data_IF_815555522489
#
_entry.id   IF_815555522489
#
_cell.length_a   1.000
_cell.length_b   1.000
_cell.length_c   1.000
_cell.angle_alpha   90.00
_cell.angle_beta   90.00
_cell.angle_gamma   90.00
#
_symmetry.space_group_name_H-M   'P 1'
#
loop_
_entity.id
_entity.type
_entity.pdbx_description
1 polymer ?
#
# COMPACT_ATOMS: atom_id res chain seq x y z
N UNK A 1 12.74 -10.39 -20.76
CA UNK A 1 11.74 -9.71 -19.74
C UNK A 1 11.21 -10.97 -18.67
N UNK A 2 11.39 -11.06 -17.87
CA UNK A 2 11.27 -11.75 -16.80
C UNK A 2 9.76 -11.86 -16.54
N UNK A 3 8.56 -12.70 -16.53
CA UNK A 3 7.48 -12.89 -16.04
C UNK A 3 6.91 -12.33 -14.98
N UNK A 4 6.50 -11.08 -14.65
CA UNK A 4 5.85 -11.02 -13.38
C UNK A 4 4.30 -11.37 -13.46
N UNK A 5 3.70 -11.59 -11.91
CA UNK A 5 2.54 -12.36 -12.38
C UNK A 5 1.13 -11.32 -12.68
N UNK A 6 0.64 -11.68 -13.55
CA UNK A 6 -0.53 -10.51 -14.36
C UNK A 6 -1.58 -11.13 -13.76
N UNK A 7 -1.90 -11.50 -12.59
CA UNK A 7 -3.21 -12.76 -11.70
C UNK A 7 -3.57 -11.69 -10.42
N UNK A 8 -4.85 -11.32 -10.09
CA UNK A 8 -4.81 -10.84 -8.61
C UNK A 8 -4.38 -12.02 -7.62
N UNK A 9 -3.80 -11.86 -6.65
CA UNK A 9 -3.94 -10.12 -5.96
C UNK A 9 -2.38 -9.60 -6.41
N UNK A 10 -1.75 -10.25 -7.35
CA UNK A 10 -0.81 -9.63 -7.38
C UNK A 10 -0.32 -9.52 -9.30
N UNK A 11 0.29 -8.46 -9.45
CA UNK A 11 0.62 -8.35 -10.87
C UNK A 11 0.99 -6.83 -11.34
N UNK A 12 1.44 -6.21 -11.84
CA UNK A 12 1.35 -5.04 -12.65
C UNK A 12 -0.01 -5.10 -12.92
N UNK A 13 -0.78 -3.96 -12.99
CA UNK A 13 -2.17 -4.28 -13.73
C UNK A 13 -2.25 -2.88 -14.37
N UNK A 14 -1.70 -1.98 -14.21
CA UNK A 14 -1.58 -0.27 -15.14
C UNK A 14 -0.56 0.39 -15.19
N UNK A 15 -0.19 0.92 -15.66
CA UNK A 15 0.79 2.04 -15.93
C UNK A 15 0.54 3.05 -15.20
N UNK A 16 -0.61 3.42 -14.14
CA UNK A 16 -0.56 4.57 -13.69
C UNK A 16 0.04 4.39 -12.18
N UNK A 17 0.15 5.16 -11.55
CA UNK A 17 1.20 5.64 -10.43
C UNK A 17 0.74 5.53 -9.08
N UNK A 18 -0.69 4.60 -9.11
CA UNK A 18 -1.40 3.88 -8.16
C UNK A 18 -1.69 2.40 -8.32
N UNK A 19 -0.18 2.02 -9.21
CA UNK A 19 -0.17 0.75 -9.38
C UNK A 19 -0.13 -0.10 -7.59
N UNK A 20 -1.16 -1.15 -7.40
CA UNK A 20 -0.72 -1.81 -6.06
C UNK A 20 -0.22 -3.03 -6.33
N UNK A 21 0.33 -3.47 -7.78
CA UNK A 21 0.75 -4.45 -7.84
C UNK A 21 2.64 -4.14 -7.26
N UNK A 22 3.25 -2.99 -7.43
CA UNK A 22 4.45 -2.58 -7.88
C UNK A 22 4.63 -1.77 -5.97
N UNK A 23 4.28 -2.94 -4.97
CA UNK A 23 4.42 -2.39 -3.86
C UNK A 23 5.86 -2.73 -3.14
N UNK A 24 6.63 -2.23 -2.64
CA UNK A 24 7.57 -2.56 -1.79
C UNK A 24 8.00 -1.72 -0.40
N UNK A 25 9.19 -2.59 0.33
CA UNK A 25 9.06 -2.36 1.54
C UNK A 25 10.61 -1.51 1.57
N UNK A 26 10.48 -0.28 1.91
CA UNK A 26 11.69 0.42 2.35
C UNK A 26 12.02 0.68 3.27
N UNK A 27 13.29 0.33 3.71
CA UNK A 27 14.32 0.19 5.20
C UNK A 27 13.92 -1.51 5.18
N UNK A 28 15.07 -1.09 7.32
CA UNK A 28 14.86 -2.10 7.59
C UNK A 28 14.51 -1.87 9.06
N UNK A 29 14.31 -3.06 9.94
CA UNK A 29 14.30 -3.03 11.38
C UNK A 29 12.76 -1.60 11.85
N UNK A 30 13.08 -0.74 12.36
CA UNK A 30 12.18 -0.02 13.28
C UNK A 30 11.78 0.92 12.17
N UNK A 31 12.58 1.62 11.41
CA UNK A 31 12.47 2.20 9.82
C UNK A 31 12.02 1.44 8.70
N UNK A 32 11.68 0.40 9.25
CA UNK A 32 10.46 -0.34 7.96
C UNK A 32 9.28 0.37 7.76
N UNK A 33 9.25 0.43 6.39
CA UNK A 33 8.04 1.22 6.14
C UNK A 33 7.01 0.36 4.80
N UNK A 34 6.62 -0.84 4.73
CA UNK A 34 5.81 -1.84 4.14
C UNK A 34 4.57 -1.15 3.39
N UNK A 35 4.61 -1.70 1.92
CA UNK A 35 3.72 -1.10 1.38
C UNK A 35 4.15 0.00 0.07
N UNK A 36 4.73 0.16 0.57
CA UNK A 36 4.70 1.66 -0.33
C UNK A 36 4.88 1.27 -1.68
N UNK A 37 4.48 2.24 -2.83
CA UNK A 37 4.41 2.35 -4.07
C UNK A 37 5.38 2.30 -5.02
N UNK A 38 5.88 1.83 -5.26
CA UNK A 38 7.78 1.88 -5.71
C UNK A 38 7.10 3.10 -6.99
N UNK A 39 6.34 3.26 -7.80
CA UNK A 39 5.74 3.87 -9.11
C UNK A 39 5.90 4.99 -8.48
N UNK A 40 5.85 5.75 -6.91
CA UNK A 40 5.74 7.14 -6.48
C UNK A 40 7.00 7.61 -5.17
N UNK A 41 7.59 6.48 -5.15
CA UNK A 41 8.83 6.39 -4.21
C UNK A 41 10.16 7.62 -5.04
N UNK A 42 10.36 8.66 -4.07
CA UNK A 42 11.41 9.10 -4.54
C UNK A 42 12.90 8.07 -4.46
N UNK A 43 13.38 8.35 -5.18
CA UNK A 43 14.81 7.17 -6.01
C UNK A 43 16.02 8.43 -4.89
N UNK A 44 16.65 7.68 -4.05
CA UNK A 44 17.84 8.48 -3.93
C UNK A 44 19.06 7.20 -3.40
N UNK A 45 20.65 8.26 -2.74
CA UNK A 45 21.38 7.30 -2.92
C UNK A 45 20.86 7.13 -1.29
N UNK A 46 21.76 5.20 -1.18
CA UNK A 46 21.43 4.27 -0.20
C UNK A 46 20.01 4.03 -0.21
N UNK A 47 19.01 4.05 -0.99
CA UNK A 47 17.56 3.90 -0.42
C UNK A 47 17.57 2.07 -0.66
N UNK A 48 17.15 1.55 0.80
CA UNK A 48 17.02 -0.11 1.04
C UNK A 48 15.47 -0.20 0.03
N UNK A 49 15.53 -0.70 -0.53
CA UNK A 49 13.97 -1.06 -1.56
C UNK A 49 13.79 -2.62 -1.83
N UNK A 50 12.74 -3.31 -0.82
CA UNK A 50 12.84 -4.72 -0.83
C UNK A 50 11.30 -5.09 -2.02
N UNK A 51 11.54 -5.48 -2.91
CA UNK A 51 10.33 -5.91 -3.75
C UNK A 51 8.85 -7.17 -2.87
N UNK A 52 7.56 -6.77 -3.01
CA UNK A 52 6.88 -8.00 -1.84
C UNK A 52 6.02 -8.56 -3.01
N UNK A 53 6.35 -8.43 -4.21
CA UNK A 53 5.23 -9.44 -5.01
C UNK A 53 6.11 -10.71 -5.94
N UNK A 54 7.26 -11.08 -5.19
CA UNK A 54 8.07 -12.03 -5.37
C UNK A 54 8.55 -13.07 -4.07
N UNK A 55 8.69 -14.40 -4.19
CA UNK A 55 8.69 -15.32 -3.45
C UNK A 55 9.75 -16.04 -3.42
N UNK A 56 10.73 -16.93 -3.24
CA UNK A 56 11.29 -15.94 -2.38
C UNK A 56 12.41 -14.86 -2.93
N UNK A 57 12.55 -14.96 -4.27
CA UNK A 57 13.12 -13.53 -4.47
C UNK A 57 12.57 -13.19 -6.23
N UNK A 58 13.38 -12.23 -6.75
CA UNK A 58 12.87 -11.84 -8.21
C UNK A 58 13.11 -13.06 -8.92
N UNK A 59 14.46 -13.50 -9.12
CA UNK A 59 14.85 -14.25 -9.88
C UNK A 59 14.10 -15.52 -10.24
N UNK A 60 13.13 -15.93 -9.18
CA UNK A 60 12.75 -17.15 -8.52
C UNK A 60 11.57 -17.13 -8.14
N UNK A 61 10.13 -16.62 -8.79
CA UNK A 61 9.29 -16.44 -7.65
C UNK A 61 8.55 -17.80 -7.83
N UNK A 62 7.69 -18.29 -6.74
CA UNK A 62 6.84 -19.40 -6.47
C UNK A 62 5.63 -18.98 -6.67
N UNK A 63 5.51 -17.74 -6.29
CA UNK A 63 3.91 -17.25 -6.86
C UNK A 63 3.70 -16.98 -8.25
N UNK A 64 4.72 -17.11 -8.76
CA UNK A 64 4.29 -17.42 -10.38
C UNK A 64 3.22 -18.88 -11.22
N UNK A 65 3.09 -19.33 -10.01
CA UNK A 65 2.07 -20.54 -10.59
C UNK A 65 0.98 -20.36 -10.47
N UNK A 66 0.33 -18.83 -9.52
CA UNK A 66 -0.80 -18.59 -10.32
C UNK A 66 -1.02 -17.87 -11.10
N UNK A 67 -0.15 -17.59 -12.26
CA UNK A 67 -0.62 -17.55 -13.67
C UNK A 67 -1.20 -18.62 -14.52
N UNK A 68 -0.87 -19.56 -13.92
CA UNK A 68 -1.45 -20.93 -14.59
C UNK A 68 -2.48 -21.10 -13.83
N UNK A 69 -2.98 -20.88 -12.58
CA UNK A 69 -4.20 -21.17 -11.70
C UNK A 69 -5.14 -20.10 -11.48
N UNK A 70 -5.08 -18.82 -12.26
CA UNK A 70 -5.79 -17.72 -11.74
C UNK A 70 -7.03 -17.86 -12.09
N UNK A 71 -7.62 -19.02 -12.33
CA UNK A 71 -8.75 -18.89 -12.58
C UNK A 71 -9.94 -19.61 -11.15
N UNK A 72 -9.01 -20.63 -10.67
CA UNK A 72 -9.06 -20.97 -9.50
C UNK A 72 -9.35 -19.76 -8.16
N UNK A 73 -8.20 -19.03 -8.33
CA UNK A 73 -7.59 -18.14 -7.28
C UNK A 73 -7.91 -16.23 -7.13
N UNK A 74 -9.42 -16.85 -8.30
CA UNK A 74 -9.78 -15.33 -8.18
C UNK A 74 -10.29 -14.59 -6.76
N UNK A 75 -10.35 -13.38 -6.36
CA UNK A 75 -10.86 -12.92 -4.94
C UNK A 75 -12.16 -13.11 -4.85
N UNK A 76 -13.04 -13.82 -5.28
CA UNK A 76 -14.09 -14.34 -5.38
C UNK A 76 -14.15 -15.69 -4.83
N UNK A 77 -13.24 -16.33 -4.77
CA UNK A 77 -12.99 -17.36 -4.52
C UNK A 77 -12.46 -17.95 -3.35
N UNK A 78 -11.74 -16.36 -2.82
CA UNK A 78 -10.76 -16.57 -1.58
C UNK A 78 -11.91 -16.15 -0.53
N UNK A 79 -12.49 -14.83 -0.81
CA UNK A 79 -13.67 -14.82 0.03
C UNK A 79 -14.95 -15.64 0.12
N UNK A 80 -15.54 -16.23 -0.86
CA UNK A 80 -16.75 -17.81 -0.33
C UNK A 80 -16.13 -18.93 0.13
N UNK A 81 -14.66 -18.93 -0.36
CA UNK A 81 -15.08 -20.65 0.61
C UNK A 81 -13.99 -19.76 1.96
N UNK A 82 -13.09 -18.82 1.95
CA UNK A 82 -12.62 -19.07 3.26
C UNK A 82 -13.34 -18.63 4.21
N UNK A 83 -14.26 -17.10 4.21
CA UNK A 83 -15.11 -16.34 4.94
C UNK A 83 -16.10 -16.83 5.23
N UNK A 84 -16.94 -18.10 4.44
CA UNK A 84 -18.09 -18.97 4.58
C UNK A 84 -18.27 -20.29 5.70
N UNK A 85 -16.91 -20.59 5.87
CA UNK A 85 -16.29 -21.49 6.69
C UNK A 85 -17.39 -20.85 8.22
N UNK A 86 -17.79 -22.49 8.71
CA UNK A 86 -18.36 -22.17 10.19
C UNK A 86 -17.44 -21.51 11.11
N UNK A 87 -17.62 -20.60 12.56
CA UNK A 87 -16.61 -20.70 13.12
C UNK A 87 -15.99 -21.42 13.76
N UNK A 88 -15.03 -22.24 13.84
CA UNK A 88 -14.25 -22.49 14.84
C UNK A 88 -13.83 -21.70 15.38
N UNK A 89 -13.94 -21.60 16.47
CA UNK A 89 -13.84 -20.57 17.99
C UNK A 89 -12.56 -20.97 18.22
N UNK A 90 -11.38 -21.34 17.42
CA UNK A 90 -10.55 -21.21 18.65
C UNK A 90 -9.63 -19.67 18.87
N UNK A 91 -9.74 -19.59 19.90
CA UNK A 91 -9.38 -18.32 20.82
C UNK A 91 -9.96 -16.86 20.47
N UNK A 92 -10.97 -16.11 21.08
CA UNK A 92 -11.48 -15.46 21.03
C UNK A 92 -11.80 -14.90 19.58
N UNK A 93 -12.54 -15.73 19.02
CA UNK A 93 -13.69 -14.66 17.75
C UNK A 93 -12.95 -14.90 16.14
N UNK A 94 -11.90 -14.94 16.09
CA UNK A 94 -11.46 -14.40 15.08
C UNK A 94 -11.26 -15.68 14.14
N UNK A 95 -11.32 -16.71 14.49
CA UNK A 95 -11.97 -18.02 13.66
C UNK A 95 -10.73 -18.70 13.11
N UNK A 96 -10.54 -19.47 11.58
CA UNK A 96 -9.98 -20.85 11.09
C UNK A 96 -9.27 -19.10 9.85
N UNK A 97 -10.27 -17.86 9.10
CA UNK A 97 -9.59 -16.54 8.89
C UNK A 97 -9.06 -16.37 8.71
N UNK A 98 -8.01 -16.19 10.37
CA UNK A 98 -7.13 -15.20 10.77
C UNK A 98 -5.93 -16.57 10.34
N UNK A 99 -6.06 -17.05 9.99
CA UNK A 99 -4.71 -18.94 9.46
C UNK A 99 -5.08 -18.26 7.93
N UNK A 100 -5.73 -18.44 7.74
CA UNK A 100 -5.61 -18.12 5.72
C UNK A 100 -5.35 -16.01 5.57
N UNK A 101 -5.36 -15.99 6.38
CA UNK A 101 -5.53 -14.17 6.49
C UNK A 101 -3.85 -14.29 6.27
N UNK A 102 -2.78 -14.67 6.96
CA UNK A 102 -1.69 -14.50 6.65
C UNK A 102 -0.47 -15.39 5.22
N UNK A 103 -1.66 -16.79 4.80
CA UNK A 103 -1.80 -17.26 3.50
C UNK A 103 -1.77 -15.56 2.22
N UNK A 104 -2.60 -15.58 2.57
CA UNK A 104 -3.82 -14.02 1.54
C UNK A 104 -2.58 -13.41 1.28
N UNK A 105 -2.43 -12.55 2.46
CA UNK A 105 -1.77 -11.27 2.57
C UNK A 105 -0.01 -11.63 1.71
N UNK A 106 0.65 -13.08 2.28
CA UNK A 106 1.74 -12.86 1.37
C UNK A 106 1.54 -13.49 0.24
N UNK A 107 0.18 -13.96 -0.31
CA UNK A 107 0.33 -14.17 -1.38
C UNK A 107 -0.49 -13.11 -2.24
N UNK A 108 -0.87 -12.04 -1.74
CA UNK A 108 -1.38 -10.24 -2.12
C UNK A 108 -0.26 -9.82 -2.13
N UNK A 109 1.55 -10.02 -2.04
CA UNK A 109 2.38 -9.15 -2.02
C UNK A 109 2.26 -7.90 -0.92
N UNK A 110 1.23 -8.04 0.09
CA UNK A 110 1.03 -6.99 1.36
C UNK A 110 2.24 -7.25 2.62
N UNK A 111 3.01 -6.36 2.27
CA UNK A 111 4.17 -6.31 3.43
C UNK A 111 3.34 -6.49 4.56
N UNK A 112 4.46 -6.72 5.74
CA UNK A 112 4.06 -6.42 7.77
C UNK A 112 4.76 -5.15 7.69
N UNK A 113 4.02 -4.44 9.04
CA UNK A 113 4.49 -3.08 9.46
C UNK A 113 5.63 -3.79 10.58
N UNK A 114 6.83 -2.90 10.67
CA UNK A 114 7.36 -3.25 12.11
C UNK A 114 6.55 -3.42 13.31
N UNK A 115 7.20 -4.12 14.22
CA UNK A 115 6.89 -4.25 15.62
C UNK A 115 7.88 -3.48 16.97
N UNK A 116 9.08 -2.91 16.06
CA UNK A 116 9.90 -2.24 16.90
C UNK A 116 9.49 -0.55 17.29
N UNK A 117 9.47 -0.10 18.44
CA UNK A 117 9.15 0.81 18.43
C UNK A 117 9.55 2.15 17.62
N UNK A 118 8.66 3.41 17.31
CA UNK A 118 8.63 3.86 15.84
C UNK A 118 10.04 4.87 16.44
N UNK A 119 10.98 5.55 15.98
CA UNK A 119 12.27 5.92 16.36
C UNK A 119 12.14 7.89 15.85
N UNK A 120 10.91 7.78 15.05
CA UNK A 120 10.64 9.49 14.47
C UNK A 120 10.08 9.88 15.90
N UNK A 121 10.15 11.18 15.75
CA UNK A 121 9.75 12.26 16.78
C UNK A 121 8.86 13.32 15.86
N UNK A 122 7.64 13.61 16.37
CA UNK A 122 6.62 13.76 15.45
C UNK A 122 6.58 15.53 16.53
N UNK A 123 6.35 16.54 15.55
CA UNK A 123 6.13 17.53 16.14
C UNK A 123 4.43 18.12 16.21
N UNK A 124 4.33 18.92 17.19
CA UNK A 124 2.59 18.72 17.41
C UNK A 124 2.62 20.30 17.18
N UNK A 125 1.72 20.95 16.50
CA UNK A 125 1.07 21.96 15.97
C UNK A 125 -0.57 22.29 16.07
N UNK A 126 -0.74 23.42 16.40
CA UNK A 126 -2.11 23.90 16.44
C UNK A 126 -1.50 25.38 15.42
N UNK A 127 -2.85 25.10 14.49
CA UNK A 127 -3.16 26.21 13.51
C UNK A 127 -4.21 26.33 13.07
N UNK A 128 -5.07 27.37 13.19
CA UNK A 128 -6.48 28.25 12.37
C UNK A 128 -6.40 28.82 10.71
N UNK A 129 -7.45 27.97 10.32
CA UNK A 129 -7.65 28.34 8.91
C UNK A 129 -9.50 28.39 8.73
N UNK A 130 -9.59 29.31 7.62
CA UNK A 130 -11.19 29.01 7.18
C UNK A 130 -11.36 27.95 6.43
N UNK A 131 -10.04 27.35 5.73
CA UNK A 131 -10.28 26.78 4.87
C UNK A 131 -9.28 25.50 4.80
N UNK A 132 -9.35 23.97 5.30
CA UNK A 132 -8.48 23.09 5.12
C UNK A 132 -8.72 21.80 4.13
N UNK A 133 -7.25 22.29 2.75
CA UNK A 133 -7.39 21.60 1.79
C UNK A 133 -6.72 20.36 1.99
N UNK A 134 -7.30 19.18 1.99
CA UNK A 134 -5.96 17.83 1.99
C UNK A 134 -5.75 17.27 0.73
N UNK A 135 -4.81 17.08 0.37
CA UNK A 135 -4.11 17.19 -1.00
C UNK A 135 -3.85 17.70 -1.78
N UNK A 136 -2.29 18.24 -2.66
CA UNK A 136 -2.30 19.32 -3.46
C UNK A 136 -2.36 18.53 -4.93
N UNK A 137 -3.32 17.66 -5.18
CA UNK A 137 -4.03 17.43 -6.80
C UNK A 137 -4.16 18.37 -7.59
N UNK A 138 -4.73 18.16 -8.76
CA UNK A 138 -5.12 19.18 -9.74
C UNK A 138 -6.83 20.23 -8.97
N UNK A 139 -7.23 19.09 -8.83
CA UNK A 139 -8.49 19.66 -7.23
C UNK A 139 -8.07 20.41 -6.55
N UNK A 140 -7.62 20.25 -5.46
CA UNK A 140 -6.71 20.74 -3.89
C UNK A 140 -6.39 22.11 -4.44
N UNK A 141 -4.99 22.06 -5.45
CA UNK A 141 -4.51 23.17 -5.64
C UNK A 141 -5.96 24.29 -6.16
N UNK A 142 -6.49 23.88 -7.28
CA UNK A 142 -7.67 24.99 -7.66
C UNK A 142 -8.40 25.34 -6.84
N UNK A 143 -9.16 24.59 -5.95
CA UNK A 143 -9.93 24.96 -4.58
C UNK A 143 -9.19 25.73 -3.73
N UNK A 144 -7.99 25.54 -2.89
CA UNK A 144 -6.95 26.50 -2.42
C UNK A 144 -6.89 27.65 -3.03
N UNK A 145 -6.69 27.84 -4.17
CA UNK A 145 -6.34 28.99 -4.78
C UNK A 145 -7.66 29.39 -4.80
N UNK A 146 -8.67 29.40 -4.98
CA UNK A 146 -10.08 29.50 -5.13
C UNK A 146 -10.47 30.39 -3.88
N UNK A 147 -9.99 30.01 -2.66
CA UNK A 147 -10.09 30.66 -1.28
C UNK A 147 -9.37 31.49 -1.21
N UNK A 148 -8.16 31.40 -1.56
CA UNK A 148 -7.56 32.12 -0.87
C UNK A 148 -7.98 33.64 -2.24
N UNK A 149 -8.22 33.34 -3.00
CA UNK A 149 -8.85 34.96 -3.59
C UNK A 149 -9.91 35.23 -2.93
N UNK A 150 -10.47 34.57 -2.35
CA UNK A 150 -11.65 34.91 -1.76
C UNK A 150 -11.38 35.75 -0.69
N UNK A 151 -9.48 36.31 -0.14
CA UNK A 151 -9.53 36.28 0.92
C UNK A 151 -9.38 35.91 2.25
N UNK A 152 -9.63 34.21 2.34
CA UNK A 152 -9.77 33.27 3.32
C UNK A 152 -8.65 32.64 3.87
N UNK A 153 -8.43 32.66 5.11
CA UNK A 153 -7.49 31.79 5.49
C UNK A 153 -7.15 29.88 5.11
N UNK A 154 -5.95 29.82 3.85
CA UNK A 154 -6.34 28.27 3.48
C UNK A 154 -4.51 27.72 3.98
N UNK A 155 -5.04 26.43 4.53
CA UNK A 155 -4.10 25.60 4.95
C UNK A 155 -4.24 24.29 4.24
N UNK A 156 -3.04 24.40 2.87
CA UNK A 156 -2.94 23.04 2.56
C UNK A 156 -2.10 22.04 3.07
N UNK A 157 -2.85 20.81 3.03
CA UNK A 157 -1.96 19.62 3.45
C UNK A 157 -1.51 18.56 2.11
N UNK A 158 -0.16 18.55 2.53
CA UNK A 158 -0.03 17.07 1.41
C UNK A 158 1.35 15.87 1.70
N UNK A 159 1.03 14.81 1.44
CA UNK A 159 2.11 14.00 1.78
C UNK A 159 3.27 13.73 1.10
N UNK A 160 3.41 14.49 0.51
CA UNK A 160 4.30 13.84 -0.57
C UNK A 160 5.27 15.13 -0.36
N UNK A 161 6.40 14.97 -0.74
CA UNK A 161 7.40 16.28 -0.80
C UNK A 161 7.19 17.21 -1.89
N UNK A 162 6.02 16.86 -3.21
CA UNK A 162 6.15 18.31 -3.95
C UNK A 162 4.64 17.76 -4.26
N UNK A 163 3.64 19.36 -4.29
CA UNK A 163 3.05 19.70 -4.73
C UNK A 163 2.12 19.91 -6.28
N UNK A 164 1.15 19.24 -6.16
CA UNK A 164 0.41 18.84 -7.91
C UNK A 164 -0.21 17.46 -8.02
N UNK A 165 0.33 17.02 -7.16
CA UNK A 165 -0.16 15.48 -7.50
C UNK A 165 0.65 14.46 -8.37
N UNK A 166 0.15 13.98 -8.70
CA UNK A 166 0.58 12.70 -10.30
C UNK A 166 -0.36 12.58 -11.48
#
# INVERSE_FOLDING_TARGET
GRSFKYHRPRGVMSCGVEESGALVTIGSGSKRDPNVRATTQELYEGLDAKGQNAFPSVNFDFGGINNYLGRFFAAGFYYKTFMGLPPFEWGKGTGIWMVFEKIIRKAAGMGKASREPDPDSYEHAHDFCDVLVVGSGPAGVADAKEAANQNLNVILIEQDSLLGGN
#
